data_IF_458233030384
#
_entry.id   IF_458233030384
#
_cell.length_a   1.000
_cell.length_b   1.000
_cell.length_c   1.000
_cell.angle_alpha   90.00
_cell.angle_beta   90.00
_cell.angle_gamma   90.00
#
_symmetry.space_group_name_H-M   'P 1'
#
loop_
_entity.id
_entity.type
_entity.pdbx_description
1 polymer ?
#
# COMPACT_ATOMS: atom_id res chain seq x y z
N UNK A 1 1.77 27.29 -11.77
CA UNK A 1 0.27 26.15 -11.45
C UNK A 1 -0.63 26.92 -10.89
N UNK A 2 -1.79 27.48 -10.94
CA UNK A 2 -2.79 27.99 -10.33
C UNK A 2 -3.30 26.11 -8.95
N UNK A 3 -3.02 26.06 -8.50
CA UNK A 3 -4.12 24.68 -7.28
C UNK A 3 -5.30 24.44 -7.92
N UNK A 4 -5.93 25.69 -8.43
CA UNK A 4 -7.45 25.40 -8.54
C UNK A 4 -7.72 24.33 -9.95
N UNK A 5 -6.98 24.07 -10.68
CA UNK A 5 -7.03 23.37 -11.45
C UNK A 5 -7.43 22.19 -11.42
N UNK A 6 -6.49 21.54 -10.18
CA UNK A 6 -6.58 20.12 -9.73
C UNK A 6 -7.82 20.02 -9.20
N UNK A 7 -8.72 20.52 -8.56
CA UNK A 7 -9.75 20.42 -7.61
C UNK A 7 -10.95 20.89 -8.74
N UNK A 8 -10.91 21.11 -10.02
CA UNK A 8 -12.04 20.64 -11.27
C UNK A 8 -11.86 19.55 -11.55
N UNK A 9 -10.53 19.23 -12.00
CA UNK A 9 -10.42 17.75 -12.57
C UNK A 9 -10.78 16.73 -11.57
N UNK A 10 -10.45 16.80 -10.48
CA UNK A 10 -11.20 16.44 -9.53
C UNK A 10 -12.70 16.17 -9.10
N UNK A 11 -13.02 17.22 -9.03
CA UNK A 11 -14.87 17.43 -9.13
C UNK A 11 -15.99 16.59 -10.27
N UNK A 12 -14.52 16.77 -11.81
CA UNK A 12 -15.25 16.06 -12.65
C UNK A 12 -15.06 14.69 -12.75
N UNK A 13 -13.78 13.95 -12.35
CA UNK A 13 -13.86 12.74 -12.05
C UNK A 13 -14.65 12.00 -11.25
N UNK A 14 -14.86 12.71 -9.86
CA UNK A 14 -16.24 12.36 -9.21
C UNK A 14 -17.70 12.33 -9.73
N UNK A 15 -17.67 13.27 -10.62
CA UNK A 15 -18.95 13.15 -11.05
C UNK A 15 -19.17 12.02 -12.20
N UNK A 16 -18.10 11.89 -13.18
CA UNK A 16 -18.02 10.50 -14.04
C UNK A 16 -17.77 9.54 -13.40
N UNK A 17 -17.67 8.95 -12.48
CA UNK A 17 -17.10 7.82 -11.23
C UNK A 17 -18.09 7.21 -10.72
N UNK A 18 -18.12 8.75 -9.82
CA UNK A 18 -18.95 8.26 -8.52
C UNK A 18 -18.54 8.58 -6.89
N UNK A 19 -18.52 9.11 -6.34
CA UNK A 19 -17.82 9.56 -5.19
C UNK A 19 -17.41 8.41 -4.36
N UNK A 20 -18.25 7.26 -4.63
CA UNK A 20 -17.85 5.96 -3.23
C UNK A 20 -17.04 5.12 -4.30
N UNK A 21 -16.95 5.25 -5.45
CA UNK A 21 -15.98 4.37 -6.83
C UNK A 21 -14.72 4.76 -6.89
N UNK A 22 -14.08 6.05 -6.43
CA UNK A 22 -12.57 6.74 -6.16
C UNK A 22 -12.31 6.33 -5.25
N UNK A 23 -12.60 5.65 -3.72
CA UNK A 23 -12.23 5.37 -3.09
C UNK A 23 -12.20 3.76 -2.58
N UNK A 24 -13.43 3.35 -3.30
CA UNK A 24 -13.31 1.75 -3.86
C UNK A 24 -11.93 1.29 -4.65
N UNK A 25 -12.00 1.54 -5.55
CA UNK A 25 -10.66 1.22 -6.22
C UNK A 25 -9.54 1.72 -5.91
N UNK A 26 -9.28 2.41 -5.20
CA UNK A 26 -8.12 3.10 -4.16
C UNK A 26 -7.95 2.25 -2.99
N UNK A 27 -8.88 1.76 -2.84
CA UNK A 27 -8.77 0.40 -1.88
C UNK A 27 -8.71 -0.60 -2.14
N UNK A 28 -9.10 -1.10 -3.15
CA UNK A 28 -8.41 -2.43 -4.29
C UNK A 28 -7.10 -2.12 -4.76
N UNK A 29 -6.87 -1.75 -5.29
CA UNK A 29 -5.35 -0.84 -6.09
C UNK A 29 -4.44 -0.71 -5.26
N UNK A 30 -4.48 -0.55 -3.63
CA UNK A 30 -3.73 -0.08 -2.41
C UNK A 30 -3.69 -1.88 -2.01
N UNK A 31 -4.35 -2.66 -1.80
CA UNK A 31 -4.26 -3.88 -1.44
C UNK A 31 -3.48 -4.62 -2.28
N UNK A 32 -3.38 -4.13 -3.72
CA UNK A 32 -2.33 -5.21 -4.57
C UNK A 32 -1.30 -4.76 -4.48
N UNK A 33 -1.19 -3.04 -4.45
CA UNK A 33 0.20 -2.41 -4.28
C UNK A 33 0.94 -2.58 -3.06
N UNK A 34 0.03 -3.09 -2.23
CA UNK A 34 0.72 -3.04 -1.34
C UNK A 34 1.36 -4.59 -0.94
N UNK A 35 0.58 -5.36 -1.53
CA UNK A 35 1.42 -6.73 -1.60
C UNK A 35 2.38 -6.86 -2.81
N UNK A 36 2.25 -6.15 -4.42
CA UNK A 36 3.30 -6.03 -4.87
C UNK A 36 4.49 -5.49 -3.87
N UNK A 37 4.47 -4.18 -3.07
CA UNK A 37 5.46 -3.54 -2.93
C UNK A 37 6.07 -3.78 -1.68
N UNK A 38 5.52 -5.09 -0.74
CA UNK A 38 6.27 -6.01 0.34
C UNK A 38 7.31 -7.11 -0.47
N UNK A 39 6.46 -7.89 -1.77
CA UNK A 39 7.26 -8.55 -2.65
C UNK A 39 8.21 -8.05 -3.27
N UNK A 40 8.44 -6.77 -3.55
CA UNK A 40 9.21 -5.88 -4.36
C UNK A 40 10.53 -5.64 -3.23
N UNK A 41 9.98 -5.38 -1.90
CA UNK A 41 10.95 -4.63 -0.76
C UNK A 41 11.62 -5.79 -0.45
N UNK A 42 11.31 -7.06 -0.38
CA UNK A 42 11.52 -8.55 0.27
C UNK A 42 12.62 -8.74 -0.27
N UNK A 43 12.57 -8.75 -1.66
CA UNK A 43 13.24 -8.75 -3.10
C UNK A 43 14.96 -7.48 -2.77
N UNK A 44 14.70 -6.90 -2.19
CA UNK A 44 15.34 -5.34 -2.40
C UNK A 44 16.43 -5.29 -1.06
N UNK A 45 15.63 -5.85 -0.46
CA UNK A 45 16.00 -6.41 1.06
C UNK A 45 17.55 -7.32 1.25
N UNK A 46 16.54 -8.75 0.26
CA UNK A 46 17.77 -9.45 0.62
C UNK A 46 18.94 -9.59 0.16
N UNK A 47 19.17 -8.37 -1.12
CA UNK A 47 20.85 -7.95 -1.28
C UNK A 47 21.11 -6.93 -0.09
N UNK A 48 20.21 -6.53 1.08
CA UNK A 48 20.51 -5.69 1.99
C UNK A 48 20.57 -6.05 3.69
N UNK A 49 20.40 -7.81 3.88
CA UNK A 49 20.05 -8.11 4.20
C UNK A 49 21.03 -9.73 5.68
N UNK A 50 22.66 -8.75 5.36
CA UNK A 50 23.91 -9.06 6.32
C UNK A 50 24.21 -8.56 7.14
N UNK A 51 23.15 -7.66 7.63
CA UNK A 51 23.04 -6.48 8.98
C UNK A 51 21.80 -5.83 9.29
N UNK A 52 21.48 -6.49 9.91
CA UNK A 52 20.64 -6.51 11.47
C UNK A 52 20.03 -7.77 11.61
N UNK A 53 19.73 -8.08 13.08
CA UNK A 53 19.21 -8.58 13.79
C UNK A 53 18.18 -7.89 14.96
N UNK A 54 17.14 -8.52 15.18
CA UNK A 54 16.48 -8.66 16.63
C UNK A 54 15.33 -7.61 16.20
N UNK A 55 14.29 -8.70 16.51
CA UNK A 55 13.09 -8.73 17.80
C UNK A 55 11.62 -9.07 17.66
N UNK A 56 11.97 -10.76 18.03
CA UNK A 56 11.12 -11.20 18.89
C UNK A 56 9.88 -10.63 19.03
N UNK A 57 8.83 -12.00 18.76
CA UNK A 57 7.54 -11.76 19.14
C UNK A 57 7.46 -13.51 19.42
N UNK A 58 8.10 -14.43 20.12
CA UNK A 58 7.73 -15.82 20.61
C UNK A 58 6.65 -15.49 21.82
N UNK A 59 5.14 -16.34 22.05
CA UNK A 59 5.81 -17.56 22.85
C UNK A 59 5.50 -18.52 22.40
N UNK A 60 5.81 -19.61 22.20
CA UNK A 60 5.35 -21.36 22.36
C UNK A 60 3.62 -21.91 22.45
N UNK A 61 4.35 -23.06 22.26
CA UNK A 61 3.71 -24.28 22.51
C UNK A 61 2.41 -24.75 22.48
N UNK A 62 2.66 -25.41 21.65
CA UNK A 62 0.81 -26.85 22.42
C UNK A 62 1.58 -28.22 21.24
N UNK A 63 2.70 -29.05 21.75
CA UNK A 63 2.95 -30.29 21.26
C UNK A 63 2.59 -31.23 21.92
N UNK A 64 1.52 -31.95 21.98
CA UNK A 64 0.94 -33.34 22.76
C UNK A 64 0.17 -33.68 21.76
#
# INVERSE_FOLDING_TARGET
MRPSHLIIIAIVIILLFGASKLPELARSLGKSAKILKSELSDLTEDDKAVTDGKDETKPSEDKE
#
